data_IF_835774051323
#
_entry.id   IF_835774051323
#
_cell.length_a   1.000
_cell.length_b   1.000
_cell.length_c   1.000
_cell.angle_alpha   90.00
_cell.angle_beta   90.00
_cell.angle_gamma   90.00
#
_symmetry.space_group_name_H-M   'P 1'
#
loop_
_entity.id
_entity.type
_entity.pdbx_description
1 polymer ?
#
# COMPACT_ATOMS: atom_id res chain seq x y z
N UNK A 1 9.44 -23.92 -9.82
CA UNK A 1 9.51 -22.99 -10.73
C UNK A 1 9.51 -21.41 -9.81
N UNK A 2 10.43 -21.08 -9.98
CA UNK A 2 10.79 -19.84 -9.78
C UNK A 2 10.04 -18.86 -10.78
N UNK A 3 8.80 -18.23 -10.28
CA UNK A 3 8.04 -17.31 -11.31
C UNK A 3 8.67 -16.37 -11.32
N UNK A 4 9.01 -15.93 -12.34
CA UNK A 4 9.78 -14.82 -13.08
C UNK A 4 8.84 -13.79 -12.46
N UNK A 5 10.29 -12.08 -12.32
CA UNK A 5 9.22 -11.20 -11.57
C UNK A 5 9.19 -10.37 -12.89
N UNK A 6 8.18 -9.36 -12.52
CA UNK A 6 8.06 -8.60 -13.74
C UNK A 6 9.25 -7.25 -13.82
N UNK A 7 9.44 -7.29 -14.82
CA UNK A 7 10.43 -6.38 -15.41
C UNK A 7 9.80 -5.19 -15.24
N UNK A 8 11.42 -4.31 -14.56
CA UNK A 8 11.09 -3.43 -13.68
C UNK A 8 12.12 -2.58 -14.16
N UNK A 9 11.24 -1.09 -14.33
CA UNK A 9 13.02 -0.52 -15.05
C UNK A 9 13.01 1.41 -14.30
N UNK A 10 14.12 1.40 -14.04
CA UNK A 10 14.17 2.62 -13.51
C UNK A 10 14.17 3.54 -14.60
N UNK A 11 13.20 4.78 -14.24
CA UNK A 11 13.54 6.07 -15.44
C UNK A 11 13.63 7.35 -14.09
N UNK A 12 14.49 7.67 -15.03
CA UNK A 12 14.47 9.49 -14.08
C UNK A 12 14.30 10.78 -15.79
N UNK A 13 13.80 11.23 -15.25
CA UNK A 13 13.53 12.61 -16.05
C UNK A 13 13.10 13.87 -15.33
N UNK A 14 11.87 14.48 -15.67
CA UNK A 14 11.29 15.50 -15.25
C UNK A 14 9.72 15.27 -15.72
N UNK A 15 8.69 15.41 -14.02
CA UNK A 15 7.58 15.37 -14.75
C UNK A 15 6.48 16.39 -15.96
N UNK A 16 5.97 16.37 -17.05
CA UNK A 16 5.53 16.99 -17.89
C UNK A 16 3.98 16.26 -17.85
N UNK A 17 3.06 17.64 -18.65
CA UNK A 17 1.82 17.26 -18.53
C UNK A 17 1.07 16.50 -17.28
N UNK A 18 1.56 16.61 -16.07
CA UNK A 18 1.04 16.25 -14.98
C UNK A 18 -0.57 16.36 -15.16
N UNK A 19 -1.17 15.35 -15.03
CA UNK A 19 -2.94 15.98 -14.80
C UNK A 19 -3.57 14.56 -13.80
N UNK A 20 -4.34 15.70 -12.80
CA UNK A 20 -4.80 14.59 -12.07
C UNK A 20 -6.14 13.85 -12.26
N UNK A 21 -6.11 12.55 -12.54
CA UNK A 21 -7.30 11.73 -13.14
C UNK A 21 -8.26 10.85 -11.85
N UNK A 22 -9.63 10.78 -11.85
CA UNK A 22 -10.19 10.34 -11.26
C UNK A 22 -10.31 8.71 -12.27
N UNK A 23 -9.92 7.42 -11.93
CA UNK A 23 -10.27 6.00 -12.49
C UNK A 23 -11.17 5.51 -12.28
N UNK A 24 -12.42 5.50 -12.54
CA UNK A 24 -13.44 4.51 -12.75
C UNK A 24 -13.03 2.60 -12.08
N UNK A 25 -13.57 2.83 -10.76
CA UNK A 25 -13.14 1.62 -10.11
C UNK A 25 -12.02 1.56 -9.58
N UNK A 26 -10.85 1.89 -10.12
CA UNK A 26 -9.23 2.01 -9.76
C UNK A 26 -8.66 3.09 -9.02
N UNK A 27 -9.53 4.36 -8.71
CA UNK A 27 -9.50 5.63 -7.39
C UNK A 27 -9.15 6.56 -8.25
N UNK A 28 -8.09 7.02 -7.45
CA UNK A 28 -7.32 8.54 -8.03
C UNK A 28 -6.25 8.37 -8.38
N UNK A 29 -5.57 8.99 -9.39
CA UNK A 29 -4.07 8.44 -10.00
C UNK A 29 -3.67 10.02 -11.08
N UNK A 30 -2.41 9.71 -10.90
CA UNK A 30 -2.07 11.14 -11.90
C UNK A 30 -1.61 10.49 -13.46
N UNK A 31 -1.74 11.49 -14.26
CA UNK A 31 -0.97 11.11 -15.50
C UNK A 31 -0.22 12.05 -16.11
N UNK A 32 1.05 11.55 -16.34
CA UNK A 32 2.32 12.40 -16.83
C UNK A 32 3.22 11.78 -17.59
N UNK A 33 4.09 12.48 -18.45
CA UNK A 33 4.79 12.09 -19.67
C UNK A 33 6.18 12.61 -19.04
N UNK A 34 7.58 11.39 -18.95
CA UNK A 34 8.18 11.50 -18.67
C UNK A 34 9.05 11.03 -19.62
N UNK A 35 10.32 11.86 -20.33
CA UNK A 35 11.27 11.61 -21.84
C UNK A 35 9.76 11.22 -22.50
N UNK A 36 8.98 11.64 -22.68
CA UNK A 36 7.82 11.67 -24.16
C UNK A 36 7.29 10.10 -23.99
N UNK A 37 7.28 9.19 -22.77
CA UNK A 37 6.63 8.33 -22.42
C UNK A 37 5.31 8.55 -21.29
N UNK A 38 4.37 8.53 -21.36
CA UNK A 38 2.65 8.89 -20.44
C UNK A 38 3.18 7.49 -19.79
N UNK A 39 2.85 7.93 -18.48
CA UNK A 39 2.84 7.50 -17.08
C UNK A 39 1.28 7.46 -16.18
N UNK A 40 1.69 5.96 -15.64
CA UNK A 40 0.16 6.41 -14.50
C UNK A 40 0.46 5.95 -13.06
N UNK A 41 0.76 7.04 -12.06
CA UNK A 41 0.90 6.53 -10.61
C UNK A 41 -0.51 6.40 -9.79
N UNK A 42 -1.20 5.77 -9.62
CA UNK A 42 -2.51 5.40 -9.00
C UNK A 42 -2.25 6.17 -7.23
N UNK A 43 -3.08 6.86 -6.64
CA UNK A 43 -2.79 7.59 -5.53
C UNK A 43 -4.40 6.99 -4.42
N UNK A 44 -4.41 7.17 -3.08
CA UNK A 44 -5.34 7.21 -2.25
C UNK A 44 -5.05 8.01 -1.80
N UNK A 45 -3.79 9.56 -1.73
CA UNK A 45 -3.50 10.03 -0.69
C UNK A 45 -4.56 10.98 -0.26
N UNK A 46 -5.25 11.17 1.19
CA UNK A 46 -6.18 12.13 1.37
C UNK A 46 -6.37 13.66 0.85
N UNK A 47 -5.06 13.92 0.66
CA UNK A 47 -4.60 15.47 0.23
C UNK A 47 -4.48 15.14 -1.28
N UNK A 48 -5.01 14.29 -2.23
CA UNK A 48 -5.27 14.51 -3.60
C UNK A 48 -6.35 15.16 -3.94
N UNK A 49 -5.89 16.41 -4.50
CA UNK A 49 -7.04 17.33 -4.79
C UNK A 49 -6.50 17.81 -6.57
N UNK A 50 -7.37 17.75 -7.20
CA UNK A 50 -6.97 18.45 -8.44
C UNK A 50 -6.40 20.15 -8.50
N UNK A 51 -6.81 20.55 -7.40
CA UNK A 51 -6.68 22.33 -7.00
C UNK A 51 -5.25 22.36 -6.15
N UNK A 52 -4.66 21.43 -5.55
CA UNK A 52 -3.46 21.17 -4.52
C UNK A 52 -2.77 20.11 -5.00
N UNK A 53 -2.21 19.57 -6.11
CA UNK A 53 -1.57 18.07 -6.50
C UNK A 53 -0.38 18.35 -5.51
N UNK A 54 0.11 17.05 -5.09
CA UNK A 54 1.41 16.99 -4.28
C UNK A 54 2.63 17.01 -5.13
N UNK A 55 2.20 16.69 -6.49
CA UNK A 55 3.40 16.61 -7.53
C UNK A 55 3.48 18.05 -7.91
N UNK A 56 4.31 18.59 -8.45
CA UNK A 56 4.19 19.65 -9.04
C UNK A 56 4.70 19.26 -11.17
N UNK A 57 4.15 19.82 -11.94
CA UNK A 57 5.15 20.27 -13.23
C UNK A 57 6.65 20.37 -13.18
N UNK A 58 7.48 19.76 -13.91
CA UNK A 58 8.91 20.21 -14.01
C UNK A 58 9.52 19.70 -12.62
N UNK A 59 9.13 19.10 -11.94
CA UNK A 59 9.92 18.52 -11.13
C UNK A 59 10.83 17.10 -11.25
N UNK A 60 12.08 17.19 -10.85
CA UNK A 60 12.79 16.29 -10.99
C UNK A 60 12.43 14.54 -10.14
N UNK A 61 12.19 13.40 -11.30
CA UNK A 61 12.06 12.60 -10.76
C UNK A 61 12.71 11.44 -11.13
N UNK A 62 12.69 10.29 -10.13
CA UNK A 62 13.07 8.91 -9.89
C UNK A 62 12.17 7.85 -10.31
N UNK A 63 11.63 7.17 -11.21
CA UNK A 63 10.52 6.07 -11.28
C UNK A 63 10.70 4.58 -11.44
N UNK A 64 10.02 3.79 -10.55
CA UNK A 64 10.01 2.18 -10.86
C UNK A 64 9.04 1.86 -11.55
N UNK A 65 9.33 1.52 -12.65
CA UNK A 65 7.75 1.76 -13.48
C UNK A 65 8.11 -0.07 -14.55
N UNK A 66 6.33 -0.86 -14.23
CA UNK A 66 6.61 -1.66 -15.19
C UNK A 66 6.85 -1.65 -16.83
N UNK A 67 7.66 -2.53 -17.20
CA UNK A 67 8.12 -2.64 -18.57
C UNK A 67 6.85 -3.08 -19.16
N UNK A 68 6.24 -3.76 -18.94
CA UNK A 68 4.85 -4.46 -20.12
C UNK A 68 3.96 -2.83 -19.98
N UNK A 69 3.68 -2.16 -21.36
CA UNK A 69 2.57 -1.33 -21.93
C UNK A 69 1.20 -2.22 -21.48
N UNK A 70 0.49 -0.79 -20.77
CA UNK A 70 -0.84 -1.57 -20.00
C UNK A 70 -1.88 -1.00 -21.45
N UNK A 71 -1.77 0.01 -21.71
CA UNK A 71 -2.31 0.48 -22.56
C UNK A 71 -1.82 -0.23 -24.37
N UNK A 72 -2.79 -0.52 -25.60
CA UNK A 72 -2.07 -0.35 -27.00
C UNK A 72 -1.16 0.84 -27.24
N UNK A 73 -1.58 1.96 -26.53
CA UNK A 73 -1.41 3.39 -26.79
C UNK A 73 0.71 3.73 -25.91
N UNK A 74 0.77 1.94 -25.50
CA UNK A 74 2.07 2.55 -24.22
C UNK A 74 1.99 3.15 -23.37
N UNK A 75 1.17 3.07 -22.66
CA UNK A 75 1.04 4.05 -21.12
C UNK A 75 1.69 2.66 -20.07
N UNK A 76 2.66 3.25 -19.36
CA UNK A 76 3.04 2.43 -18.10
C UNK A 76 2.85 2.71 -17.13
N UNK A 77 2.18 1.95 -16.18
CA UNK A 77 2.11 1.79 -14.46
C UNK A 77 3.21 2.22 -13.66
N UNK A 78 3.32 2.86 -12.83
CA UNK A 78 4.27 3.38 -11.64
C UNK A 78 3.97 2.65 -10.54
N UNK A 79 4.65 2.22 -10.23
CA UNK A 79 5.12 1.18 -8.77
C UNK A 79 5.56 2.34 -7.48
N UNK A 80 6.52 3.71 -8.37
CA UNK A 80 7.11 3.88 -6.97
C UNK A 80 7.77 5.70 -7.59
N UNK A 81 7.63 6.63 -6.99
CA UNK A 81 7.71 7.58 -7.74
C UNK A 81 8.73 8.03 -6.63
N UNK A 82 9.80 8.77 -6.92
CA UNK A 82 10.69 9.31 -5.93
C UNK A 82 11.02 10.76 -5.83
N UNK A 83 10.20 12.19 -5.42
CA UNK A 83 10.43 13.37 -6.02
C UNK A 83 12.22 13.94 -5.40
N UNK A 84 12.70 14.64 -6.60
CA UNK A 84 13.80 14.71 -5.65
C UNK A 84 14.41 16.24 -5.35
N UNK A 85 13.02 16.69 -5.95
CA UNK A 85 13.22 18.30 -5.43
C UNK A 85 12.74 18.23 -3.11
N UNK A 86 12.15 17.40 -2.82
CA UNK A 86 11.49 17.41 -1.62
C UNK A 86 12.29 15.61 -0.61
N UNK A 87 12.99 14.99 -1.59
CA UNK A 87 13.65 13.73 -1.71
C UNK A 87 12.31 12.57 -0.52
N UNK A 88 11.12 12.98 -0.91
CA UNK A 88 10.02 12.54 -1.14
C UNK A 88 9.96 10.95 -1.57
N UNK A 89 9.54 9.94 -1.39
CA UNK A 89 9.11 8.73 -2.09
C UNK A 89 7.77 7.92 -1.82
N UNK A 90 6.85 8.04 -3.08
CA UNK A 90 5.80 7.50 -3.12
C UNK A 90 5.81 6.40 -3.49
N UNK A 91 5.21 5.35 -2.62
CA UNK A 91 4.53 3.69 -3.07
C UNK A 91 3.25 3.41 -3.11
N UNK A 92 3.34 3.24 -4.80
CA UNK A 92 1.70 2.63 -5.16
C UNK A 92 1.50 1.23 -4.41
N UNK A 93 0.70 0.96 -3.32
CA UNK A 93 0.80 -0.35 -2.34
C UNK A 93 -0.69 -0.14 -2.68
N UNK A 94 -1.59 0.72 -2.75
CA UNK A 94 -3.14 0.64 -2.70
C UNK A 94 -3.55 0.53 -4.30
N UNK A 95 -2.97 0.89 -5.27
CA UNK A 95 -3.03 -0.14 -6.61
C UNK A 95 -3.26 -1.09 -6.70
N UNK A 96 -2.61 -1.80 -5.96
CA UNK A 96 -2.69 -3.30 -5.76
C UNK A 96 -3.62 -4.04 -5.33
N UNK A 97 -4.58 -3.76 -5.10
CA UNK A 97 -5.63 -3.99 -3.51
C UNK A 97 -6.37 -5.31 -4.36
N UNK A 98 -6.79 -4.59 -5.50
CA UNK A 98 -8.26 -5.38 -6.14
C UNK A 98 -7.72 -6.33 -7.39
N UNK A 99 -6.42 -6.38 -7.52
CA UNK A 99 -5.93 -6.97 -8.75
C UNK A 99 -4.91 -8.95 -7.95
N UNK A 100 -5.47 -9.32 -9.06
CA UNK A 100 -3.91 -10.74 -8.82
C UNK A 100 -3.31 -11.14 -9.72
N UNK A 101 -3.49 -9.85 -10.81
CA UNK A 101 -2.07 -10.24 -11.07
C UNK A 101 -0.68 -10.56 -11.29
N UNK A 102 -0.02 -10.67 -11.94
CA UNK A 102 1.89 -11.57 -11.46
C UNK A 102 2.43 -10.78 -10.74
N UNK A 103 2.36 -9.04 -11.34
CA UNK A 103 3.04 -7.89 -11.46
C UNK A 103 2.64 -7.21 -10.17
N UNK A 104 1.94 -7.30 -9.40
CA UNK A 104 1.24 -6.82 -8.32
C UNK A 104 1.62 -6.30 -7.16
N UNK A 105 2.11 -5.48 -6.52
CA UNK A 105 3.01 -5.49 -5.22
C UNK A 105 2.22 -5.44 -4.28
N UNK A 106 2.63 -5.40 -2.70
CA UNK A 106 1.61 -5.53 -1.45
C UNK A 106 0.73 -4.73 -1.57
N UNK A 107 -0.27 -5.45 -0.95
CA UNK A 107 -1.57 -4.20 -0.74
C UNK A 107 -1.58 -3.96 0.29
N UNK A 108 -1.07 -4.10 1.67
CA UNK A 108 -0.72 -3.18 2.63
C UNK A 108 0.31 -2.96 3.03
N UNK A 109 0.82 -1.54 2.79
CA UNK A 109 1.88 -0.58 2.79
C UNK A 109 3.24 -1.85 4.57
N UNK A 110 4.13 -2.30 4.21
CA UNK A 110 4.63 -3.07 5.32
C UNK A 110 5.09 -2.11 6.71
N UNK A 111 4.84 -1.18 6.69
CA UNK A 111 4.96 -0.11 8.25
C UNK A 111 3.68 0.04 7.91
N UNK A 112 2.62 -0.12 7.50
CA UNK A 112 1.59 0.42 8.29
C UNK A 112 0.55 -0.65 8.80
N UNK A 113 0.55 -2.50 8.62
CA UNK A 113 0.44 -3.30 9.49
C UNK A 113 -0.03 -3.05 10.93
N UNK A 114 1.21 -2.67 11.33
CA UNK A 114 0.63 -2.27 13.50
C UNK A 114 -0.46 -1.45 12.98
N UNK A 115 -0.41 -0.09 12.39
CA UNK A 115 -1.85 0.81 12.74
C UNK A 115 -3.04 -0.07 12.40
N UNK A 116 -3.44 -1.10 11.83
CA UNK A 116 -4.25 -1.91 10.70
C UNK A 116 -4.73 -2.74 12.59
N UNK A 117 -3.65 -3.71 13.09
CA UNK A 117 -3.82 -4.25 14.10
C UNK A 117 -4.43 -3.37 14.98
N UNK A 118 -3.73 -2.23 15.52
CA UNK A 118 -4.45 -1.30 16.55
C UNK A 118 -5.51 -0.62 16.34
N UNK A 119 -6.11 -0.37 15.00
CA UNK A 119 -7.40 0.04 15.19
C UNK A 119 -8.43 -1.05 15.00
N UNK A 120 -8.09 -2.17 14.82
CA UNK A 120 -9.01 -3.55 14.96
C UNK A 120 -8.99 -3.73 16.73
N UNK A 121 -7.98 -3.32 17.39
CA UNK A 121 -8.21 -3.67 18.56
C UNK A 121 -8.53 -2.86 19.58
N UNK A 122 -8.78 -1.31 18.77
CA UNK A 122 -9.23 -0.54 19.42
C UNK A 122 -10.70 -0.84 19.65
N UNK A 123 -11.34 -0.90 18.32
CA UNK A 123 -12.42 -1.47 17.87
C UNK A 123 -13.15 -2.21 18.61
N UNK A 124 -12.10 -3.57 19.09
CA UNK A 124 -13.01 -4.80 19.91
C UNK A 124 -12.95 -4.42 20.71
N UNK A 125 -12.29 -3.54 21.72
CA UNK A 125 -11.96 -2.97 23.16
C UNK A 125 -13.17 -2.17 23.28
N UNK A 126 -13.83 -1.16 22.38
CA UNK A 126 -14.94 -0.31 22.37
C UNK A 126 -16.08 -1.19 22.09
N UNK A 127 -15.97 -2.30 21.51
CA UNK A 127 -16.91 -3.06 21.93
C UNK A 127 -17.33 -4.12 22.56
N UNK A 128 -16.19 -4.21 23.56
CA UNK A 128 -16.09 -5.22 24.43
C UNK A 128 -16.94 -3.98 25.74
N UNK A 129 -15.90 -2.87 25.98
CA UNK A 129 -17.22 -1.97 26.56
C UNK A 129 -18.20 -1.38 26.34
N UNK A 130 -18.93 -1.38 25.33
CA UNK A 130 -20.25 -0.84 25.45
C UNK A 130 -20.87 -2.09 25.35
N UNK A 131 -20.55 -3.17 25.50
CA UNK A 131 -21.34 -4.23 25.83
C UNK A 131 -21.49 -4.33 27.49
N UNK A 132 -20.20 -3.97 28.01
CA UNK A 132 -20.13 -4.05 29.06
C UNK A 132 -21.63 -3.16 30.14
N UNK A 133 -21.57 -2.24 29.65
CA UNK A 133 -22.72 -0.80 29.56
C UNK A 133 -23.88 -1.36 29.90
N UNK A 134 -24.41 -2.03 28.36
CA UNK A 134 -25.08 -2.74 28.32
C UNK A 134 -25.94 -3.77 29.32
N UNK A 135 -24.45 -4.33 29.17
CA UNK A 135 -25.05 -5.82 30.24
C UNK A 135 -25.11 -5.04 31.95
N UNK A 136 -24.39 -4.59 32.26
CA UNK A 136 -24.87 -3.90 33.47
C UNK A 136 -26.35 -3.12 33.75
N UNK A 137 -26.74 -2.47 32.78
CA UNK A 137 -27.97 -2.17 32.62
C UNK A 137 -28.91 -3.61 32.60
N UNK A 138 -29.02 -4.17 31.69
CA UNK A 138 -29.77 -5.69 31.52
C UNK A 138 -29.85 -6.62 32.48
N UNK A 139 -28.57 -6.67 33.19
CA UNK A 139 -28.32 -7.74 33.93
C UNK A 139 -27.79 -8.74 33.03
N UNK A 140 -26.94 -8.75 32.55
CA UNK A 140 -26.68 -9.67 31.58
C UNK A 140 -26.00 -10.92 32.47
N UNK A 141 -26.21 -12.27 31.88
CA UNK A 141 -25.47 -13.87 33.24
C UNK A 141 -23.99 -13.17 32.39
N UNK A 142 -22.88 -14.37 32.92
CA UNK A 142 -21.77 -14.53 32.90
C UNK A 142 -21.80 -15.06 31.49
N UNK A 143 -22.51 -16.02 31.18
CA UNK A 143 -21.84 -16.74 29.56
C UNK A 143 -21.96 -16.23 28.90
N UNK A 144 -22.83 -15.07 28.40
CA UNK A 144 -22.91 -13.80 27.94
C UNK A 144 -21.62 -13.33 27.71
N UNK A 145 -21.11 -12.74 28.64
CA UNK A 145 -19.61 -12.20 28.63
C UNK A 145 -18.49 -12.65 28.17
N UNK A 146 -18.43 -14.18 28.38
CA UNK A 146 -17.61 -15.04 27.96
C UNK A 146 -17.49 -14.98 26.52
N UNK A 147 -18.32 -14.86 26.34
CA UNK A 147 -19.01 -15.55 24.90
C UNK A 147 -18.66 -14.32 23.94
N UNK A 148 -18.56 -12.86 24.39
CA UNK A 148 -18.67 -11.78 23.62
C UNK A 148 -16.84 -11.97 24.05
N UNK A 149 -16.06 -11.71 24.97
CA UNK A 149 -14.95 -11.62 25.08
C UNK A 149 -14.40 -12.59 23.96
N UNK A 150 -14.52 -14.13 23.89
CA UNK A 150 -14.28 -15.06 23.41
C UNK A 150 -14.07 -14.98 21.60
N UNK A 151 -15.26 -14.40 21.23
CA UNK A 151 -15.59 -13.78 19.79
C UNK A 151 -14.52 -12.73 19.82
N UNK A 152 -14.26 -11.73 20.73
CA UNK A 152 -13.60 -10.46 19.74
C UNK A 152 -11.83 -11.10 20.04
N UNK A 153 -11.72 -11.82 20.86
CA UNK A 153 -10.51 -12.51 20.84
C UNK A 153 -10.14 -13.25 19.73
N UNK A 154 -10.96 -13.91 19.20
CA UNK A 154 -10.65 -14.84 18.14
C UNK A 154 -11.41 -14.22 16.60
N UNK A 155 -11.71 -13.15 16.67
CA UNK A 155 -11.79 -11.82 15.89
C UNK A 155 -10.27 -11.32 15.77
N UNK A 156 -9.99 -11.09 17.24
CA UNK A 156 -8.39 -10.31 16.74
C UNK A 156 -7.26 -11.19 15.90
N UNK A 157 -7.31 -12.43 16.81
CA UNK A 157 -6.36 -13.65 16.71
C UNK A 157 -6.64 -13.93 15.06
N UNK A 158 -7.49 -14.13 14.31
CA UNK A 158 -8.03 -14.42 12.86
C UNK A 158 -6.91 -13.18 12.45
N UNK A 159 -7.53 -12.14 12.78
CA UNK A 159 -6.55 -11.08 11.65
C UNK A 159 -5.24 -10.72 12.12
N UNK A 160 -4.94 -10.48 13.24
CA UNK A 160 -3.39 -10.22 13.66
C UNK A 160 -2.29 -12.12 13.10
N UNK A 161 -2.66 -12.47 13.75
CA UNK A 161 -1.92 -14.07 13.45
C UNK A 161 -1.25 -14.30 12.16
N UNK A 162 -2.33 -14.08 11.21
CA UNK A 162 -2.00 -14.33 9.51
C UNK A 162 -1.16 -12.98 9.27
N UNK A 163 -1.35 -11.84 9.49
CA UNK A 163 0.14 -10.75 9.60
C UNK A 163 0.82 -10.61 9.88
N UNK A 164 1.10 -10.86 11.22
CA UNK A 164 2.06 -11.37 11.71
C UNK A 164 2.88 -12.47 11.39
N UNK A 165 2.43 -13.61 10.99
CA UNK A 165 3.05 -14.95 10.38
C UNK A 165 3.97 -14.67 9.18
N UNK A 166 2.65 -13.52 8.18
CA UNK A 166 3.53 -13.03 6.96
C UNK A 166 4.67 -12.23 6.84
N UNK A 167 4.69 -11.16 8.02
CA UNK A 167 5.75 -10.65 8.62
C UNK A 167 7.18 -11.35 8.98
N UNK A 168 6.94 -12.42 9.63
CA UNK A 168 7.87 -13.14 10.11
C UNK A 168 8.30 -14.12 9.04
N UNK A 169 7.59 -14.84 8.00
CA UNK A 169 8.25 -15.40 6.99
C UNK A 169 9.04 -14.42 6.00
N UNK A 170 8.25 -13.43 5.68
CA UNK A 170 9.23 -12.64 4.80
C UNK A 170 10.79 -12.04 5.72
N UNK A 171 10.89 -11.63 7.15
CA UNK A 171 11.71 -12.00 7.82
C UNK A 171 13.14 -13.05 7.70
N UNK A 172 12.37 -13.75 7.73
CA UNK A 172 13.15 -15.13 7.55
C UNK A 172 13.22 -15.83 6.12
N UNK A 173 13.08 -14.85 5.13
CA UNK A 173 13.83 -15.53 3.58
C UNK A 173 13.16 -16.06 3.22
N UNK A 174 11.81 -16.23 3.49
CA UNK A 174 11.06 -16.85 2.68
C UNK A 174 9.73 -16.03 1.86
N UNK A 175 9.63 -14.50 1.43
CA UNK A 175 8.60 -13.72 0.54
C UNK A 175 8.14 -14.41 -0.33
N UNK A 176 6.79 -14.10 -0.30
CA UNK A 176 5.65 -14.34 -1.15
C UNK A 176 6.25 -13.70 -2.40
N UNK A 177 5.46 -14.27 -3.40
CA UNK A 177 5.76 -13.69 -4.92
C UNK A 177 5.66 -12.02 -4.77
N UNK A 178 4.34 -11.35 -4.47
CA UNK A 178 4.13 -10.04 -4.39
C UNK A 178 4.72 -9.16 -3.34
N UNK A 179 5.21 -9.77 -2.53
CA UNK A 179 6.70 -9.24 -1.57
C UNK A 179 8.12 -8.87 -2.31
N UNK A 180 8.06 -10.01 -3.09
CA UNK A 180 9.57 -9.29 -3.80
C UNK A 180 9.43 -9.11 -5.26
N UNK A 181 8.25 -8.81 -5.41
CA UNK A 181 7.77 -7.34 -6.49
C UNK A 181 8.31 -6.26 -5.93
N UNK A 182 7.43 -6.13 -4.42
CA UNK A 182 7.59 -4.95 -3.73
C UNK A 182 9.68 -4.78 -3.27
N UNK A 183 10.34 -5.67 -3.26
CA UNK A 183 11.45 -5.87 -2.58
C UNK A 183 12.18 -5.34 -4.05
N UNK A 184 11.89 -5.57 -4.88
CA UNK A 184 12.47 -5.55 -6.70
C UNK A 184 12.17 -3.84 -6.95
N UNK A 185 11.12 -3.30 -6.54
CA UNK A 185 10.56 -1.78 -6.45
C UNK A 185 11.67 -1.36 -5.49
N UNK A 186 11.94 -1.41 -4.65
CA UNK A 186 12.60 -0.98 -3.23
C UNK A 186 14.26 -0.85 -3.77
N UNK A 187 14.51 -1.86 -4.19
CA UNK A 187 15.88 -2.17 -4.82
C UNK A 187 16.08 -1.55 -5.81
N UNK A 188 14.76 -1.14 -6.81
CA UNK A 188 15.23 -0.03 -8.61
C UNK A 188 15.41 1.02 -8.02
N UNK A 189 14.86 1.68 -6.87
CA UNK A 189 14.82 3.08 -6.18
C UNK A 189 16.36 3.22 -5.25
N UNK A 190 16.82 2.17 -4.98
CA UNK A 190 17.98 2.46 -4.12
C UNK A 190 17.45 2.88 -2.50
N UNK A 191 16.27 1.85 -2.53
CA UNK A 191 15.49 2.58 -0.90
C UNK A 191 16.06 1.79 0.03
N UNK A 192 16.43 0.89 0.07
CA UNK A 192 16.70 -0.42 1.15
C UNK A 192 15.99 -1.29 1.23
N UNK A 193 15.49 -1.75 2.32
CA UNK A 193 14.86 -3.22 2.68
C UNK A 193 12.79 -2.27 2.33
N UNK A 194 12.14 -2.92 2.28
CA UNK A 194 10.65 -2.52 2.12
C UNK A 194 10.43 -2.61 3.84
N UNK A 195 11.03 -3.55 4.86
CA UNK A 195 10.73 -3.59 6.10
C UNK A 195 11.80 -2.55 7.45
N UNK A 196 12.47 -1.71 6.44
CA UNK A 196 13.57 -1.29 7.20
C UNK A 196 13.98 -0.13 5.98
N UNK A 197 12.86 0.80 5.51
CA UNK A 197 13.65 1.63 4.27
C UNK A 197 14.40 2.72 5.15
N UNK A 198 15.43 3.10 4.27
CA UNK A 198 16.35 4.25 4.81
C UNK A 198 16.20 5.26 4.65
N UNK A 199 14.94 5.64 3.72
CA UNK A 199 14.47 6.32 3.77
C UNK A 199 12.99 6.84 4.34
N UNK A 200 12.04 8.08 4.15
CA UNK A 200 10.54 7.84 4.54
C UNK A 200 10.38 7.75 3.79
N UNK A 201 9.10 6.75 2.96
CA UNK A 201 8.58 6.18 2.19
C UNK A 201 7.00 6.92 2.63
N UNK A 202 6.16 7.41 2.04
CA UNK A 202 4.90 7.38 1.71
C UNK A 202 4.33 6.38 0.81
N UNK A 203 2.98 5.88 1.52
CA UNK A 203 2.13 4.99 0.81
C UNK A 203 1.22 5.59 0.13
N UNK A 204 1.17 6.03 -1.28
CA UNK A 204 -0.03 6.58 -1.94
C UNK A 204 -0.84 5.42 -2.41
#
# INVERSE_FOLDING_TARGET
>A
MTAELPDILRVEGRLKKLAAKSLYKRGNAYSFDVDGQSMWLLTREPSWHPSSPFLAEGDRVELAVLNTPLTPTGERWVYALRNLEDDTVYVTHFAWQRTCEPYAATRIPPASEHRYVLTLSALLIALLVMGACIGALTGTDSASWFFLSSLCIGAWLLAAVPLYVMRWRWKAGFPTRRQRVTEAVYRCLDLGSPLAPDRSVRSV
#
